data_IF_456128655871
#
_entry.id   IF_456128655871
#
_cell.length_a   1.000
_cell.length_b   1.000
_cell.length_c   1.000
_cell.angle_alpha   90.00
_cell.angle_beta   90.00
_cell.angle_gamma   90.00
#
_symmetry.space_group_name_H-M   'P 1'
#
loop_
_entity.id
_entity.type
_entity.pdbx_description
1 polymer ?
#
# COMPACT_ATOMS: atom_id res chain seq x y z
N UNK A 1 0.84 19.55 19.82
CA UNK A 1 1.46 20.40 18.40
C UNK A 1 0.34 20.36 17.14
N UNK A 2 0.13 21.46 16.37
CA UNK A 2 -0.37 21.49 15.27
C UNK A 2 0.32 20.76 14.16
N UNK A 3 -0.52 19.60 13.33
CA UNK A 3 -0.50 18.72 12.62
C UNK A 3 0.30 19.57 11.31
N UNK A 4 1.65 19.74 10.87
CA UNK A 4 2.07 20.51 9.93
C UNK A 4 1.24 20.24 8.28
N UNK A 5 1.07 21.08 7.50
CA UNK A 5 0.95 20.96 5.90
C UNK A 5 1.42 21.39 5.46
N UNK A 6 1.65 20.59 4.01
CA UNK A 6 2.07 20.83 2.66
C UNK A 6 0.81 20.89 1.71
N UNK A 7 1.20 22.01 0.65
CA UNK A 7 0.78 21.92 -0.58
C UNK A 7 0.93 21.52 -1.64
N UNK A 8 0.07 21.22 -2.44
CA UNK A 8 0.46 20.18 -3.30
C UNK A 8 1.70 21.07 -4.85
N UNK A 9 1.79 22.14 -4.49
CA UNK A 9 3.01 22.64 -5.35
C UNK A 9 4.14 22.70 -4.43
N UNK A 10 4.40 22.36 -3.12
CA UNK A 10 5.31 21.81 -2.56
C UNK A 10 5.87 20.82 -2.53
N UNK A 11 7.38 20.38 -2.91
CA UNK A 11 8.13 19.11 -2.97
C UNK A 11 8.70 18.59 -1.72
N UNK A 12 8.83 17.32 -1.24
CA UNK A 12 9.20 16.68 0.16
C UNK A 12 8.38 16.51 0.86
N UNK A 13 9.28 16.23 1.95
CA UNK A 13 8.62 15.89 3.24
C UNK A 13 9.53 16.16 4.05
N UNK A 14 8.95 16.73 5.64
CA UNK A 14 9.71 17.18 6.87
C UNK A 14 9.96 15.97 7.04
N UNK A 15 11.30 16.17 7.94
CA UNK A 15 12.52 14.81 8.10
C UNK A 15 11.52 14.09 9.15
N UNK A 16 11.34 12.54 8.77
CA UNK A 16 10.74 11.74 9.83
C UNK A 16 10.60 11.45 11.30
N UNK A 17 11.87 12.06 11.85
CA UNK A 17 11.90 12.28 13.65
C UNK A 17 11.14 12.96 13.83
N UNK A 18 10.09 13.69 13.29
CA UNK A 18 9.06 15.28 13.69
C UNK A 18 7.50 14.34 13.38
N UNK A 19 7.58 13.17 13.10
CA UNK A 19 6.71 12.35 13.02
C UNK A 19 6.30 12.40 14.47
N UNK A 20 4.89 12.04 15.00
CA UNK A 20 4.11 12.47 16.28
C UNK A 20 4.25 11.22 16.87
N UNK A 21 4.63 11.36 17.94
CA UNK A 21 4.34 10.28 18.78
C UNK A 21 2.96 9.46 19.17
N UNK A 22 2.02 10.67 19.27
CA UNK A 22 0.74 10.10 19.48
C UNK A 22 -0.24 11.39 18.54
N UNK A 23 -1.14 10.95 17.30
CA UNK A 23 -0.93 9.52 16.68
C UNK A 23 0.50 9.04 16.67
N UNK A 24 0.93 7.68 16.69
CA UNK A 24 2.12 7.01 16.04
C UNK A 24 2.22 7.48 14.88
N UNK A 25 3.80 8.27 14.79
CA UNK A 25 4.10 7.90 13.40
C UNK A 25 3.19 8.90 12.12
N UNK A 26 2.77 9.78 12.65
CA UNK A 26 1.66 11.17 11.88
C UNK A 26 2.70 12.06 11.54
N UNK A 27 3.02 12.22 10.34
CA UNK A 27 4.02 13.02 10.08
C UNK A 27 3.39 14.43 9.73
N UNK A 28 2.52 14.79 8.45
CA UNK A 28 2.21 16.02 7.76
C UNK A 28 1.01 15.58 7.30
N UNK A 29 -0.12 16.64 7.25
CA UNK A 29 -1.01 15.97 5.87
C UNK A 29 -1.11 17.49 4.93
N UNK A 30 -1.68 16.87 4.42
CA UNK A 30 -2.37 17.84 2.50
C UNK A 30 -1.27 16.97 1.36
N UNK A 31 -0.89 18.47 0.68
CA UNK A 31 -0.32 17.51 -0.82
C UNK A 31 -1.53 16.71 -1.82
N UNK A 32 -0.74 15.85 -2.36
CA UNK A 32 -1.27 15.46 -3.54
C UNK A 32 -0.70 13.66 -3.56
N UNK A 33 -1.47 12.80 -4.18
CA UNK A 33 -1.32 11.16 -4.79
C UNK A 33 -0.43 11.61 -6.07
N UNK A 34 -0.13 12.34 -6.50
CA UNK A 34 0.84 12.29 -7.65
C UNK A 34 2.34 11.10 -7.57
N UNK A 35 2.52 10.26 -8.45
CA UNK A 35 3.40 9.39 -8.44
C UNK A 35 4.60 9.69 -8.00
N UNK A 36 5.29 11.05 -8.51
CA UNK A 36 6.54 11.51 -8.18
C UNK A 36 6.51 11.58 -6.29
N UNK A 37 5.70 11.96 -5.43
CA UNK A 37 5.25 11.95 -4.27
C UNK A 37 5.19 10.94 -3.82
N UNK A 38 4.60 10.17 -4.15
CA UNK A 38 4.38 8.50 -3.41
C UNK A 38 5.45 8.16 -3.63
N UNK A 39 6.58 8.04 -4.62
CA UNK A 39 7.82 7.61 -4.74
C UNK A 39 8.93 8.35 -3.81
N UNK A 40 8.67 9.72 -3.52
CA UNK A 40 9.92 10.27 -2.56
C UNK A 40 9.30 10.06 -1.30
N UNK A 41 7.78 9.67 -0.87
CA UNK A 41 7.00 9.19 0.40
C UNK A 41 7.99 8.05 0.57
N UNK A 42 8.00 7.00 -0.37
CA UNK A 42 8.53 5.79 0.46
C UNK A 42 9.36 5.69 0.09
N UNK A 43 10.26 6.46 -0.03
CA UNK A 43 12.16 6.23 -0.17
C UNK A 43 12.46 6.61 1.05
N UNK A 44 11.66 7.39 1.98
CA UNK A 44 12.16 7.82 3.22
C UNK A 44 11.01 6.90 4.37
N UNK A 45 10.65 6.36 3.88
CA UNK A 45 9.24 5.03 5.02
C UNK A 45 7.94 5.92 4.95
N UNK A 46 7.92 7.06 4.35
CA UNK A 46 6.49 7.31 4.22
C UNK A 46 5.44 6.95 3.56
N UNK A 47 4.23 6.94 3.90
CA UNK A 47 3.18 5.82 3.14
C UNK A 47 1.72 7.17 4.04
N UNK A 48 0.81 7.34 2.58
CA UNK A 48 -0.24 8.04 2.90
C UNK A 48 -1.30 6.65 3.39
N UNK A 49 -2.05 7.29 4.71
CA UNK A 49 -3.06 6.64 4.97
C UNK A 49 -4.04 7.35 5.75
N UNK A 50 -5.69 7.73 5.05
CA UNK A 50 -6.26 8.57 5.43
C UNK A 50 -7.61 8.48 4.92
N UNK A 51 -8.87 8.53 5.42
CA UNK A 51 -9.90 8.06 5.28
C UNK A 51 -10.96 8.89 4.28
N UNK A 52 -12.08 8.54 3.65
CA UNK A 52 -12.61 9.16 2.13
C UNK A 52 -13.19 10.53 3.76
N UNK A 53 -12.80 11.75 2.62
CA UNK A 53 -13.35 13.04 3.31
C UNK A 53 -12.43 13.76 4.40
N UNK A 54 -10.98 12.78 4.41
CA UNK A 54 -10.46 13.52 5.17
C UNK A 54 -9.02 13.96 4.32
N UNK A 55 -8.04 14.87 4.57
CA UNK A 55 -7.27 15.21 3.86
C UNK A 55 -6.56 14.50 3.77
N UNK A 56 -5.19 14.29 2.86
CA UNK A 56 -4.53 13.40 2.78
C UNK A 56 -3.43 13.20 4.31
N UNK A 57 -3.24 12.11 4.67
CA UNK A 57 -2.18 12.01 5.62
C UNK A 57 -1.34 11.43 5.65
N UNK A 58 -0.06 12.11 6.06
CA UNK A 58 1.35 10.86 5.87
C UNK A 58 1.82 10.59 7.06
N UNK A 59 1.90 9.52 7.42
CA UNK A 59 2.62 8.45 8.35
C UNK A 59 3.94 8.38 8.16
N UNK A 60 4.90 8.15 8.79
CA UNK A 60 6.07 7.27 9.44
C UNK A 60 6.41 6.88 10.96
N UNK A 61 5.64 5.38 11.30
CA UNK A 61 6.10 5.35 12.45
C UNK A 61 7.33 4.47 12.97
N UNK A 62 7.92 4.84 13.93
CA UNK A 62 8.68 4.00 14.70
C UNK A 62 8.53 3.42 15.81
N UNK A 63 8.64 1.78 16.16
CA UNK A 63 9.00 1.26 15.24
C UNK A 63 8.14 0.70 14.13
N UNK A 64 8.64 0.15 13.03
CA UNK A 64 8.28 -0.21 11.80
C UNK A 64 7.87 -1.87 11.98
N UNK A 65 6.78 -2.04 11.58
CA UNK A 65 6.51 -3.71 11.37
C UNK A 65 7.31 -4.02 10.03
N UNK A 66 8.20 -5.22 10.00
CA UNK A 66 9.03 -5.91 8.93
C UNK A 66 8.94 -7.15 8.75
N UNK A 67 8.45 -7.81 7.61
CA UNK A 67 8.70 -9.03 6.96
C UNK A 67 10.10 -9.62 6.52
N UNK A 68 10.53 -10.44 6.87
CA UNK A 68 12.01 -10.77 6.16
C UNK A 68 11.58 -12.45 5.37
N UNK A 69 11.71 -12.52 4.59
CA UNK A 69 11.22 -13.38 3.61
C UNK A 69 11.76 -14.89 4.05
N UNK A 70 13.40 -14.68 4.92
CA UNK A 70 13.64 -15.85 5.22
C UNK A 70 13.33 -16.69 6.82
N UNK A 71 11.90 -15.19 6.73
CA UNK A 71 11.58 -15.86 8.31
C UNK A 71 9.99 -15.85 8.28
N UNK A 72 9.89 -16.20 6.78
CA UNK A 72 8.19 -16.49 6.82
C UNK A 72 7.90 -17.74 7.49
N UNK A 73 6.75 -17.70 8.10
CA UNK A 73 6.35 -19.20 8.85
C UNK A 73 5.14 -19.67 8.08
N UNK A 74 5.37 -20.24 7.36
CA UNK A 74 4.49 -20.99 6.33
C UNK A 74 3.43 -22.12 7.11
N UNK A 75 2.24 -22.74 7.32
CA UNK A 75 1.83 -23.21 8.65
C UNK A 75 1.32 -24.58 7.94
N UNK A 76 1.62 -25.91 8.27
CA UNK A 76 1.60 -26.88 7.86
C UNK A 76 0.10 -27.34 7.18
N UNK A 77 -0.72 -26.36 7.67
CA UNK A 77 -2.44 -26.57 7.00
C UNK A 77 -2.15 -25.66 5.35
N UNK A 78 -1.73 -24.48 5.53
CA UNK A 78 -1.05 -23.76 4.25
C UNK A 78 -0.32 -23.96 3.40
N UNK A 79 1.00 -25.59 3.80
CA UNK A 79 1.80 -25.88 2.99
C UNK A 79 0.94 -27.14 2.20
N UNK A 80 0.02 -27.80 2.92
CA UNK A 80 -0.90 -28.51 2.53
C UNK A 80 -1.80 -28.48 1.77
N UNK A 81 -2.28 -26.97 1.78
CA UNK A 81 -3.28 -26.73 0.80
C UNK A 81 -2.37 -25.93 -0.67
N UNK A 82 -1.58 -25.35 -0.62
CA UNK A 82 -0.35 -25.10 -1.58
C UNK A 82 -0.28 -26.44 -2.39
N UNK A 83 -0.01 -27.75 -1.75
CA UNK A 83 0.46 -29.08 -2.54
C UNK A 83 -0.43 -29.23 -3.18
N UNK A 84 -1.60 -28.68 -2.95
CA UNK A 84 -2.92 -30.09 -3.41
C UNK A 84 -3.20 -28.94 -5.07
N UNK A 85 -2.60 -27.86 -5.26
CA UNK A 85 -2.82 -27.62 -6.45
C UNK A 85 -3.68 -26.79 -6.69
N UNK A 86 -4.85 -26.73 -5.99
CA UNK A 86 -6.18 -25.86 -6.74
C UNK A 86 -6.70 -24.14 -7.01
N UNK A 87 -4.52 -23.87 -6.57
CA UNK A 87 -4.64 -22.52 -6.78
C UNK A 87 -3.77 -22.50 -8.23
N UNK A 88 -3.72 -21.28 -8.43
CA UNK A 88 -2.74 -21.29 -9.86
C UNK A 88 -2.45 -19.22 -8.90
N UNK A 89 -1.56 -19.11 -9.39
CA UNK A 89 -0.58 -17.79 -8.98
C UNK A 89 -0.18 -16.91 -10.17
N UNK A 90 -0.11 -15.20 -10.73
CA UNK A 90 0.68 -14.68 -11.52
C UNK A 90 0.89 -13.26 -10.69
N UNK A 91 1.65 -12.90 -11.43
CA UNK A 91 2.36 -11.72 -11.76
C UNK A 91 1.70 -10.90 -12.93
N UNK A 92 1.09 -9.03 -11.78
CA UNK A 92 1.26 -8.20 -12.81
C UNK A 92 -0.07 -8.26 -13.67
N UNK A 93 -1.05 -9.38 -13.36
CA UNK A 93 -1.99 -9.29 -14.53
C UNK A 93 -3.23 -8.85 -14.56
N UNK A 94 -3.61 -8.42 -13.01
CA UNK A 94 -4.92 -7.74 -12.97
C UNK A 94 -4.89 -6.74 -11.45
N UNK A 95 -3.82 -5.94 -11.77
CA UNK A 95 -3.36 -5.08 -10.84
C UNK A 95 -4.72 -4.56 -10.04
N UNK A 96 -5.64 -4.06 -11.01
CA UNK A 96 -7.04 -3.02 -10.98
C UNK A 96 -8.00 -3.97 -10.18
N UNK A 97 -7.94 -5.13 -10.47
CA UNK A 97 -9.02 -5.89 -9.44
C UNK A 97 -8.26 -6.08 -8.20
N UNK A 98 -7.09 -6.40 -8.37
CA UNK A 98 -6.36 -6.60 -6.93
C UNK A 98 -6.81 -5.18 -5.78
N UNK A 99 -6.77 -4.33 -6.35
CA UNK A 99 -6.48 -2.80 -5.38
C UNK A 99 -8.21 -3.23 -4.83
N UNK A 100 -8.99 -3.06 -5.94
CA UNK A 100 -10.37 -3.31 -5.88
C UNK A 100 -10.62 -3.78 -4.84
N UNK A 101 -10.57 -5.40 -4.76
CA UNK A 101 -10.60 -6.25 -4.19
C UNK A 101 -10.27 -5.75 -2.29
N UNK A 102 -8.90 -5.52 -2.29
CA UNK A 102 -8.36 -5.11 -1.26
C UNK A 102 -9.32 -3.95 -0.73
N UNK A 103 -9.88 -3.19 -1.47
CA UNK A 103 -11.04 -2.01 -0.82
C UNK A 103 -11.93 -2.69 -0.50
N UNK A 104 -12.72 -3.07 -1.08
CA UNK A 104 -14.26 -3.90 -0.99
C UNK A 104 -14.56 -4.80 0.42
N UNK A 105 -13.25 -5.50 0.28
CA UNK A 105 -12.99 -6.72 1.57
C UNK A 105 -13.00 -6.28 3.05
N UNK A 106 -12.58 -4.75 3.26
CA UNK A 106 -12.77 -4.02 4.39
C UNK A 106 -14.09 -3.06 4.70
N UNK A 107 -14.94 -3.04 3.64
CA UNK A 107 -16.45 -2.13 4.27
C UNK A 107 -17.00 -2.90 4.95
N UNK A 108 -16.68 -3.86 5.12
CA UNK A 108 -17.52 -5.23 6.46
C UNK A 108 -16.90 -4.28 7.87
N UNK A 109 -15.86 -3.90 7.53
CA UNK A 109 -15.31 -3.12 9.04
C UNK A 109 -15.42 -1.44 8.87
N UNK A 110 -15.72 -0.63 9.72
CA UNK A 110 -15.57 1.15 9.38
C UNK A 110 -14.63 1.49 8.68
N UNK A 111 -15.10 1.04 7.40
CA UNK A 111 -14.49 1.93 6.46
C UNK A 111 -13.08 1.07 5.65
N UNK A 112 -12.87 1.83 4.49
CA UNK A 112 -11.32 1.47 4.15
C UNK A 112 -10.47 2.53 3.99
N UNK A 113 -9.63 2.58 4.06
CA UNK A 113 -8.14 3.79 3.75
C UNK A 113 -7.98 3.87 2.33
N UNK A 114 -8.16 2.98 1.34
CA UNK A 114 -8.10 2.61 0.34
C UNK A 114 -9.24 3.66 -0.57
N UNK A 115 -8.86 4.70 -0.99
CA UNK A 115 -10.16 5.48 -1.09
C UNK A 115 -10.13 5.54 -3.03
N UNK A 116 -11.20 6.01 -3.35
CA UNK A 116 -11.26 6.52 -5.18
C UNK A 116 -9.61 6.80 -5.56
N UNK A 117 -9.31 7.85 -4.75
CA UNK A 117 -8.01 8.89 -5.31
C UNK A 117 -6.88 7.55 -4.69
N UNK A 118 -6.55 6.90 -3.98
CA UNK A 118 -5.52 6.02 -3.61
C UNK A 118 -5.73 4.91 -4.59
N UNK A 119 -6.63 4.51 -4.71
CA UNK A 119 -7.01 3.00 -5.85
C UNK A 119 -6.45 4.02 -7.38
N UNK A 120 -6.64 4.76 -7.49
CA UNK A 120 -6.36 5.59 -9.05
C UNK A 120 -5.05 5.75 -8.93
N UNK A 121 -4.51 6.32 -7.59
CA UNK A 121 -3.13 7.04 -7.67
C UNK A 121 -2.18 5.51 -7.97
N UNK A 122 -2.48 4.43 -7.29
CA UNK A 122 -1.67 3.40 -7.26
C UNK A 122 -1.66 2.43 -8.71
N UNK A 123 -2.91 2.80 -9.05
CA UNK A 123 -3.63 2.03 -10.52
C UNK A 123 -2.48 2.47 -11.59
N UNK A 124 -2.17 4.10 -11.31
CA UNK A 124 -0.76 4.85 -11.98
C UNK A 124 0.62 4.70 -12.10
N UNK A 125 0.93 4.03 -10.42
CA UNK A 125 1.72 3.81 -10.12
C UNK A 125 2.01 2.15 -11.16
N UNK A 126 1.46 1.66 -10.83
CA UNK A 126 1.39 0.01 -11.87
C UNK A 126 1.25 0.37 -13.75
N UNK A 127 0.80 1.25 -14.09
CA UNK A 127 1.10 1.50 -15.08
C UNK A 127 2.49 1.87 -15.82
N UNK A 128 3.44 2.58 -14.38
CA UNK A 128 4.49 3.21 -14.88
C UNK A 128 5.41 2.17 -14.13
N UNK A 129 5.22 1.01 -13.74
CA UNK A 129 5.97 -0.18 -13.25
C UNK A 129 6.29 -0.07 -11.93
N UNK A 130 6.08 0.74 -10.90
CA UNK A 130 6.41 1.20 -9.74
C UNK A 130 5.43 0.49 -8.66
N UNK A 131 4.10 -0.17 -9.29
CA UNK A 131 3.25 -0.94 -8.24
C UNK A 131 3.49 -2.24 -8.67
N UNK A 132 3.19 -3.59 -8.00
CA UNK A 132 3.00 -4.22 -8.66
C UNK A 132 1.95 -5.00 -7.74
N UNK A 133 1.13 -6.63 -8.75
CA UNK A 133 0.35 -7.15 -7.95
C UNK A 133 0.66 -8.68 -7.93
N UNK A 134 0.02 -9.77 -6.96
CA UNK A 134 0.62 -10.98 -6.76
C UNK A 134 -0.92 -11.24 -7.24
N UNK A 135 -1.48 -12.22 -7.96
CA UNK A 135 -2.83 -12.65 -8.07
C UNK A 135 -2.95 -14.18 -7.43
N UNK A 136 -4.19 -14.99 -7.19
CA UNK A 136 -4.56 -16.11 -6.84
C UNK A 136 -5.95 -16.16 -7.20
N UNK A 137 -5.34 -17.35 -8.12
CA UNK A 137 -6.61 -17.53 -9.11
C UNK A 137 -7.54 -19.51 -8.65
N UNK A 138 -8.59 -19.37 -8.45
CA UNK A 138 -9.21 -20.83 -8.61
C UNK A 138 -10.61 -21.04 -9.72
N UNK A 139 -10.07 -21.78 -10.21
CA UNK A 139 -11.30 -22.09 -11.81
C UNK A 139 -11.36 -20.74 -12.44
N UNK A 140 -10.11 -19.86 -12.47
CA UNK A 140 -10.71 -18.79 -13.54
C UNK A 140 -10.63 -17.31 -12.71
N UNK A 141 -11.11 -17.70 -11.30
CA UNK A 141 -11.92 -16.35 -10.45
C UNK A 141 -10.75 -15.99 -9.57
N UNK A 142 -10.24 -15.00 -9.43
CA UNK A 142 -9.58 -14.16 -8.33
C UNK A 142 -10.21 -14.46 -7.34
N UNK A 143 -9.52 -15.32 -6.47
CA UNK A 143 -9.60 -15.27 -4.68
C UNK A 143 -9.29 -14.83 -3.95
N UNK A 144 -7.94 -13.76 -4.22
CA UNK A 144 -6.86 -13.73 -3.64
C UNK A 144 -6.29 -12.74 -4.36
N UNK A 145 -5.41 -11.76 -3.26
CA UNK A 145 -4.19 -11.19 -3.85
C UNK A 145 -3.70 -10.14 -3.06
N UNK A 146 -2.53 -9.42 -3.66
CA UNK A 146 -1.62 -8.87 -2.73
C UNK A 146 -1.21 -7.77 -3.47
N UNK A 147 -0.88 -6.87 -3.46
CA UNK A 147 -0.58 -5.36 -3.92
C UNK A 147 0.53 -4.74 -3.50
N UNK A 148 1.87 -4.11 -4.09
CA UNK A 148 2.59 -3.53 -3.38
C UNK A 148 3.50 -2.85 -4.43
N UNK A 149 4.82 -1.91 -3.58
CA UNK A 149 5.48 -1.31 -4.64
C UNK A 149 6.72 -2.26 -4.65
N UNK A 150 7.43 -1.67 -5.50
CA UNK A 150 9.13 -2.06 -5.47
C UNK A 150 9.85 -0.66 -5.08
N UNK A 151 11.10 -0.80 -4.76
CA UNK A 151 11.97 0.42 -4.87
C UNK A 151 13.05 0.11 -5.82
N UNK A 152 12.71 -0.89 -6.47
CA UNK A 152 14.26 -1.21 -7.75
C UNK A 152 13.45 -1.14 -8.65
N UNK A 153 13.56 -0.28 -9.44
CA UNK A 153 13.71 -0.51 -11.13
C UNK A 153 14.53 -0.96 -11.38
N UNK A 154 14.17 -2.60 -11.93
CA UNK A 154 14.52 -3.75 -12.90
C UNK A 154 14.05 -2.75 -14.31
N UNK A 155 15.25 -2.54 -14.71
CA UNK A 155 14.73 -2.07 -16.53
C UNK A 155 15.38 -3.35 -17.26
#
# INVERSE_FOLDING_TARGET
MPIPWIESDQTGFPPVEQALTEPDGLLVAGGDLNTSRLLDAYRHGIFPWYEQGQPILWWSPDPRLVLRPSQLNVSRSLAKLIRRGNFQFSFDQNFPAVIRHCAEHRTNSTGTWITDEMEAAYIEMYRRGFAHSVEVWSQAKLVGGLYGRSEEHTS
#
